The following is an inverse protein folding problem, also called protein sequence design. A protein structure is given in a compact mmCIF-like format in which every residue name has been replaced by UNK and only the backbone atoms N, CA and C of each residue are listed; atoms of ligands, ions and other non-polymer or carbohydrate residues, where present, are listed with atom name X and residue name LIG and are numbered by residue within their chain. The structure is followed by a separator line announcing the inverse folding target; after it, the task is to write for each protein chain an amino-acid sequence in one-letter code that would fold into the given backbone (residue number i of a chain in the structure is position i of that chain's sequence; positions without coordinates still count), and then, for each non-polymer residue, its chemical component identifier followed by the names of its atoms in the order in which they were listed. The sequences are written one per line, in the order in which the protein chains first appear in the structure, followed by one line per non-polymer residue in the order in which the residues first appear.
data_IF_135262842940
#
_entry.id   IF_135262842940
#
_cell.length_a   1.000
_cell.length_b   1.000
_cell.length_c   1.000
_cell.angle_alpha   90.00
_cell.angle_beta   90.00
_cell.angle_gamma   90.00
#
_symmetry.space_group_name_H-M   'P 1'
#
loop_
_entity.id
_entity.type
_entity.pdbx_description
1 polymer ?
#
# COMPACT_ATOMS: atom_id res chain seq x y z
N UNK A 1 -12.72 15.43 21.16
CA UNK A 1 -11.13 16.13 21.29
C UNK A 1 -11.05 16.06 22.52
N UNK A 2 -11.36 17.14 23.25
CA UNK A 2 -11.20 17.05 24.33
C UNK A 2 -11.76 16.09 25.77
N UNK A 3 -12.59 15.80 25.33
CA UNK A 3 -12.83 14.39 26.33
C UNK A 3 -12.04 12.61 26.32
N UNK A 4 -11.33 12.64 24.71
CA UNK A 4 -10.47 11.80 24.31
C UNK A 4 -8.71 12.38 25.39
N UNK A 5 -8.52 13.47 25.71
CA UNK A 5 -7.69 13.95 26.06
C UNK A 5 -7.65 13.79 27.79
N UNK A 6 -8.87 14.28 28.15
CA UNK A 6 -9.11 14.45 29.67
C UNK A 6 -9.14 12.54 30.06
N UNK A 7 -9.47 11.50 28.77
CA UNK A 7 -9.58 10.23 29.68
C UNK A 7 -7.90 9.59 29.50
N UNK A 8 -7.61 9.59 28.59
CA UNK A 8 -6.19 9.23 27.97
C UNK A 8 -4.92 9.67 28.50
N UNK A 9 -5.37 11.20 28.42
CA UNK A 9 -3.96 12.31 28.90
C UNK A 9 -2.68 12.46 27.73
N UNK A 10 -2.10 13.23 28.15
CA UNK A 10 -1.23 12.97 27.01
C UNK A 10 -0.27 11.42 26.89
N UNK A 11 -0.04 11.37 27.63
CA UNK A 11 0.69 9.81 27.27
C UNK A 11 -0.22 8.80 26.99
N UNK A 12 -1.50 8.26 27.00
CA UNK A 12 -2.00 7.45 26.35
C UNK A 12 -2.39 7.97 24.72
N UNK A 13 -2.38 9.17 24.51
CA UNK A 13 -2.78 9.71 23.21
C UNK A 13 -0.80 9.50 22.27
N UNK A 14 0.10 9.64 23.06
CA UNK A 14 1.18 9.12 22.46
C UNK A 14 1.45 7.68 22.74
N UNK A 15 0.94 6.78 23.44
CA UNK A 15 0.97 5.40 22.89
C UNK A 15 0.64 5.09 21.99
N UNK A 16 -0.53 5.66 21.34
CA UNK A 16 -1.42 5.69 20.48
C UNK A 16 -1.07 5.82 18.98
N UNK A 17 -0.33 6.66 19.36
CA UNK A 17 0.60 7.69 17.86
C UNK A 17 1.60 6.63 17.82
N UNK A 18 2.44 6.11 19.10
CA UNK A 18 3.47 4.98 18.65
C UNK A 18 3.11 3.60 18.17
N UNK A 19 2.18 3.34 18.74
CA UNK A 19 1.37 2.19 17.77
C UNK A 19 1.07 2.05 16.43
N UNK A 20 0.56 3.12 16.26
CA UNK A 20 0.34 3.46 15.24
C UNK A 20 1.35 3.41 13.96
N UNK A 21 2.73 4.17 14.53
CA UNK A 21 3.74 4.47 13.41
C UNK A 21 4.51 2.61 13.71
N UNK A 22 4.64 1.97 14.78
CA UNK A 22 5.07 0.36 15.42
C UNK A 22 4.68 -0.34 13.99
N UNK A 23 2.98 -0.37 13.91
CA UNK A 23 2.09 -1.09 12.55
C UNK A 23 2.44 -0.57 11.49
N UNK A 24 3.01 0.63 11.10
CA UNK A 24 3.83 1.13 9.87
C UNK A 24 4.60 0.34 9.95
N UNK A 25 5.42 0.55 10.76
CA UNK A 25 6.70 -0.59 10.23
C UNK A 25 6.55 -1.46 10.01
N UNK A 26 5.93 -2.38 10.76
CA UNK A 26 5.84 -3.38 10.80
C UNK A 26 5.36 -3.97 9.47
N UNK A 27 4.40 -3.62 8.64
CA UNK A 27 3.83 -2.96 7.34
C UNK A 27 5.06 -2.83 6.25
N UNK A 28 5.63 -2.22 6.67
CA UNK A 28 6.87 -1.78 5.48
C UNK A 28 7.51 -2.72 5.56
N UNK A 29 7.90 -3.26 6.37
CA UNK A 29 8.89 -4.77 6.58
C UNK A 29 8.09 -5.22 5.91
N UNK A 30 7.44 -5.60 5.85
CA UNK A 30 6.51 -6.93 5.52
C UNK A 30 6.42 -6.55 3.58
N UNK A 31 6.26 -5.78 2.78
CA UNK A 31 5.87 -5.60 1.85
C UNK A 31 7.61 -5.79 1.73
N UNK A 32 8.79 -4.81 2.00
CA UNK A 32 9.95 -4.73 1.62
C UNK A 32 10.72 -6.43 1.60
N UNK A 33 10.20 -7.33 2.39
CA UNK A 33 10.70 -8.59 2.36
C UNK A 33 9.45 -9.29 1.40
N UNK A 34 8.93 -8.54 0.13
CA UNK A 34 8.25 -9.62 -0.76
C UNK A 34 8.72 -9.04 -1.92
N UNK A 35 9.22 -9.59 -3.04
CA UNK A 35 9.95 -8.74 -4.42
C UNK A 35 8.87 -8.92 -5.12
N UNK A 36 7.67 -8.73 -5.17
CA UNK A 36 6.24 -8.43 -5.90
C UNK A 36 5.58 -6.86 -5.73
N UNK A 37 6.27 -6.47 -4.41
CA UNK A 37 6.05 -5.26 -4.03
C UNK A 37 6.75 -3.93 -3.79
N UNK A 38 6.98 -3.02 -3.77
CA UNK A 38 7.27 -1.64 -3.57
C UNK A 38 6.85 -0.63 -2.55
N UNK A 39 7.35 0.29 -2.42
CA UNK A 39 6.99 1.27 -0.95
C UNK A 39 7.47 2.21 -1.73
N UNK A 40 6.18 2.87 -2.10
CA UNK A 40 6.31 4.21 -3.23
C UNK A 40 6.73 5.53 -2.20
N UNK A 41 6.63 5.94 -0.79
CA UNK A 41 7.05 6.53 0.10
C UNK A 41 7.35 6.46 0.86
N UNK A 42 8.88 5.91 0.90
CA UNK A 42 9.65 5.37 1.63
C UNK A 42 10.64 6.53 2.88
N UNK A 43 10.35 7.88 2.29
CA UNK A 43 10.86 8.71 2.97
C UNK A 43 9.71 9.49 3.41
N UNK A 44 7.92 8.88 3.80
CA UNK A 44 7.37 9.47 4.64
C UNK A 44 7.18 9.16 6.03
N UNK A 45 7.36 9.90 7.07
CA UNK A 45 7.17 9.55 8.57
C UNK A 45 5.60 9.45 9.08
N UNK A 46 5.35 8.73 9.42
CA UNK A 46 3.97 8.65 9.86
C UNK A 46 3.07 7.33 9.17
N UNK A 47 1.57 7.13 9.60
CA UNK A 47 1.33 5.77 9.86
C UNK A 47 0.81 5.46 8.07
N UNK A 48 1.18 6.22 7.14
CA UNK A 48 0.63 5.74 5.77
C UNK A 48 1.86 5.52 4.93
N UNK A 49 1.45 4.11 4.53
CA UNK A 49 2.08 3.43 3.52
C UNK A 49 1.43 3.33 1.92
N UNK A 50 2.12 4.25 1.10
CA UNK A 50 2.08 3.48 -0.09
C UNK A 50 3.01 2.74 -0.88
N UNK A 51 2.09 1.89 -1.40
CA UNK A 51 2.98 0.58 -2.38
C UNK A 51 1.92 0.44 -3.78
N UNK A 52 2.86 -0.40 -4.55
CA UNK A 52 2.52 -0.85 -5.70
C UNK A 52 3.14 -2.40 -5.49
N UNK A 53 2.24 -3.11 -6.13
CA UNK A 53 2.19 -4.86 -6.49
C UNK A 53 2.58 -4.90 -8.23
N UNK A 54 3.35 -5.34 -8.67
CA UNK A 54 4.27 -5.40 -10.06
C UNK A 54 3.89 -7.07 -10.53
N UNK A 55 3.78 -7.26 -11.82
CA UNK A 55 4.19 -8.23 -12.36
C UNK A 55 5.41 -9.14 -12.18
N UNK A 56 5.59 -10.31 -12.14
CA UNK A 56 6.23 -10.92 -11.77
C UNK A 56 7.94 -11.59 -12.64
N UNK A 57 7.56 -10.31 -13.70
CA UNK A 57 8.88 -10.41 -14.75
C UNK A 57 9.26 -8.55 -14.63
N UNK A 58 9.16 -8.16 -13.61
CA UNK A 58 9.21 -6.46 -13.23
C UNK A 58 10.48 -7.18 -12.01
N UNK A 59 11.66 -6.28 -12.18
CA UNK A 59 12.50 -6.07 -10.86
C UNK A 59 12.31 -4.64 -10.19
N UNK A 60 11.13 -4.88 -9.07
CA UNK A 60 10.81 -4.28 -8.47
C UNK A 60 11.61 -3.20 -7.73
N UNK A 61 13.01 -3.38 -7.60
CA UNK A 61 13.92 -2.45 -6.89
C UNK A 61 14.36 -1.32 -7.54
N UNK A 62 14.23 -1.51 -9.16
CA UNK A 62 14.05 -0.63 -9.89
C UNK A 62 12.91 0.12 -10.40
N UNK A 63 11.75 -0.66 -10.62
CA UNK A 63 10.39 -0.22 -11.50
C UNK A 63 9.91 1.34 -10.59
N UNK A 64 10.29 1.51 -9.94
CA UNK A 64 9.52 3.14 -9.14
C UNK A 64 10.84 3.83 -9.96
N UNK A 65 11.56 3.43 -9.75
CA UNK A 65 12.95 4.83 -10.49
C UNK A 65 12.75 5.10 -11.88
N UNK A 66 12.75 3.38 -12.95
CA UNK A 66 11.86 3.40 -14.22
C UNK A 66 10.83 4.18 -14.62
N UNK A 67 9.62 4.16 -13.96
CA UNK A 67 8.51 4.72 -14.04
C UNK A 67 8.90 6.60 -13.78
N UNK A 68 9.25 7.02 -12.48
CA UNK A 68 9.69 8.44 -12.38
C UNK A 68 10.33 9.14 -13.12
N UNK A 69 11.50 7.93 -13.79
CA UNK A 69 12.57 9.19 -14.85
C UNK A 69 12.60 8.71 -16.30
N UNK A 70 12.26 7.55 -16.72
CA UNK A 70 12.36 6.95 -17.90
C UNK A 70 10.96 6.90 -18.84
N UNK A 71 10.84 7.80 -20.03
CA UNK A 71 10.18 8.23 -21.07
C UNK A 71 9.97 6.91 -21.98
N UNK A 72 10.75 5.97 -22.09
CA UNK A 72 10.55 4.58 -22.83
C UNK A 72 9.72 3.83 -21.57
N UNK A 73 9.35 4.05 -20.24
CA UNK A 73 8.79 3.49 -19.36
C UNK A 73 7.06 3.42 -19.46
N UNK A 74 6.62 4.62 -19.99
CA UNK A 74 5.16 4.64 -20.21
C UNK A 74 4.16 4.08 -20.08
N UNK A 75 4.22 2.83 -21.47
CA UNK A 75 3.15 1.69 -21.59
C UNK A 75 3.44 0.92 -20.27
N UNK A 76 4.89 0.47 -19.76
CA UNK A 76 4.70 -0.06 -18.38
C UNK A 76 4.10 0.55 -17.12
N UNK A 77 4.24 1.93 -17.37
CA UNK A 77 2.76 2.70 -15.82
C UNK A 77 1.82 2.47 -16.08
N UNK A 78 1.35 2.66 -17.82
CA UNK A 78 -0.20 2.05 -17.39
C UNK A 78 -0.33 0.65 -16.99
N UNK A 79 0.35 -0.28 -17.70
CA UNK A 79 0.40 -1.88 -16.94
C UNK A 79 0.07 -2.14 -15.73
N UNK A 80 1.31 -1.64 -15.35
CA UNK A 80 0.99 -1.52 -13.47
C UNK A 80 0.04 -0.81 -12.91
N UNK A 81 -0.09 0.49 -13.57
CA UNK A 81 -1.58 1.28 -12.72
C UNK A 81 -2.62 0.24 -13.44
N UNK A 82 -2.68 -0.14 -14.23
CA UNK A 82 -4.00 -1.04 -14.59
C UNK A 82 -4.28 -2.01 -13.34
N UNK A 83 -3.04 -2.78 -13.55
CA UNK A 83 -2.93 -3.91 -12.05
C UNK A 83 -3.25 -3.81 -11.20
N UNK A 84 -2.55 -2.25 -10.07
CA UNK A 84 -3.31 -2.00 -8.94
C UNK A 84 -4.52 -1.08 -8.94
N UNK A 85 -5.17 -1.08 -9.94
CA UNK A 85 -6.43 -0.34 -10.08
C UNK A 85 -7.45 -1.66 -9.52
N UNK A 86 -7.17 -3.03 -10.74
CA UNK A 86 -7.97 -3.97 -10.45
C UNK A 86 -7.37 -5.16 -9.30
N UNK A 87 -6.68 -4.61 -8.85
CA UNK A 87 -6.56 -5.62 -7.00
C UNK A 87 -6.93 -4.81 -6.09
N UNK A 88 -7.03 -3.42 -6.51
CA UNK A 88 -7.63 -2.85 -5.62
C UNK A 88 -9.52 -3.03 -5.42
N UNK A 89 -9.64 -2.71 -6.47
CA UNK A 89 -11.41 -3.20 -6.71
C UNK A 89 -11.16 -4.78 -6.39
N UNK A 90 -10.61 -5.67 -6.88
CA UNK A 90 -10.65 -7.06 -6.18
C UNK A 90 -10.89 -7.22 -4.84
N UNK A 91 -9.97 -6.31 -3.94
CA UNK A 91 -9.67 -6.50 -2.49
C UNK A 91 -11.36 -5.33 -1.85
N UNK A 92 -11.51 -4.21 -2.49
CA UNK A 92 -12.43 -3.64 -1.85
C UNK A 92 -13.75 -4.37 -1.86
N UNK A 93 -14.25 -4.96 -3.09
CA UNK A 93 -15.47 -5.78 -3.12
C UNK A 93 -15.75 -7.30 -1.80
N UNK A 94 -14.26 -7.78 -1.72
CA UNK A 94 -14.08 -8.27 -0.88
C UNK A 94 -14.19 -7.79 0.87
N UNK A 95 -13.88 -6.61 1.16
CA UNK A 95 -13.92 -6.13 2.14
C UNK A 95 -14.95 -5.41 2.89
N UNK A 96 -16.16 -4.61 1.58
CA UNK A 96 -17.46 -4.46 1.44
C UNK A 96 -18.33 -5.61 2.48
N UNK A 97 -17.56 -7.36 1.84
CA UNK A 97 -18.16 -8.34 2.36
C UNK A 97 -17.91 -9.13 3.50
N UNK A 98 -17.40 -8.09 4.20
CA UNK A 98 -16.25 -8.31 5.56
C UNK A 98 -15.10 -9.32 5.78
N UNK A 99 -15.11 -9.83 4.04
CA UNK A 99 -13.72 -10.94 3.53
C UNK A 99 -12.50 -10.71 3.90
N UNK A 100 -12.02 -9.12 3.57
CA UNK A 100 -10.87 -8.73 3.74
C UNK A 100 -10.63 -7.47 4.34
N UNK A 101 -9.30 -6.77 4.32
CA UNK A 101 -9.00 -5.63 5.23
C UNK A 101 -9.16 -4.84 4.05
N UNK A 102 -9.93 -3.62 4.23
CA UNK A 102 -10.21 -2.47 3.64
C UNK A 102 -8.73 -1.88 3.19
N UNK A 103 -8.53 -1.25 2.48
CA UNK A 103 -7.02 -0.44 2.05
C UNK A 103 -7.78 0.78 1.19
N UNK A 104 -7.11 1.61 0.97
CA UNK A 104 -7.39 3.01 0.06
C UNK A 104 -6.52 2.58 -1.06
N UNK A 105 -6.79 3.71 -2.16
CA UNK A 105 -6.01 3.97 -3.58
C UNK A 105 -5.99 5.26 -3.58
N UNK A 106 -5.27 5.55 -4.48
CA UNK A 106 -4.66 6.87 -4.85
C UNK A 106 -4.21 6.74 -6.40
N UNK A 107 -5.13 7.19 -7.56
CA UNK A 107 -5.37 7.47 -8.63
C UNK A 107 -3.33 8.49 -9.02
N UNK A 108 -3.23 9.47 -8.38
CA UNK A 108 -2.33 10.28 -8.65
C UNK A 108 -1.64 10.42 -7.77
N UNK A 109 -0.61 9.94 -6.98
CA UNK A 109 0.82 9.76 -6.05
C UNK A 109 1.52 10.72 -6.13
N UNK A 110 2.27 10.14 -7.38
CA UNK A 110 3.80 10.88 -8.18
C UNK A 110 3.26 11.05 -9.82
N UNK A 111 4.47 11.59 -10.74
CA UNK A 111 4.20 12.03 -12.03
C UNK A 111 5.46 11.20 -12.27
N UNK A 112 5.58 10.31 -13.56
CA UNK A 112 6.45 10.37 -14.55
C UNK A 112 7.53 11.53 -15.36
N UNK A 113 8.57 11.18 -15.55
CA UNK A 113 8.84 12.06 -16.23
C UNK A 113 8.02 12.57 -17.65
N UNK A 114 7.32 11.81 -18.30
CA UNK A 114 6.46 11.55 -18.99
C UNK A 114 5.00 12.72 -18.98
N UNK A 115 4.82 12.28 -17.79
CA UNK A 115 3.48 13.34 -17.34
C UNK A 115 2.39 12.64 -16.98
N UNK A 116 2.25 10.68 -16.91
CA UNK A 116 1.42 9.59 -16.72
C UNK A 116 1.93 9.92 -15.01
N UNK A 117 0.48 9.87 -14.11
CA UNK A 117 0.19 9.69 -12.77
C UNK A 117 0.36 8.20 -12.92
N UNK A 118 1.21 7.90 -11.64
CA UNK A 118 1.52 6.99 -10.52
C UNK A 118 0.31 6.43 -9.72
N UNK A 119 -0.48 5.64 -10.00
CA UNK A 119 -0.76 5.24 -8.85
C UNK A 119 -0.53 4.00 -7.64
N UNK A 120 -1.03 3.69 -6.28
CA UNK A 120 -0.99 3.13 -5.23
C UNK A 120 -2.04 2.65 -4.86
N UNK A 121 -1.64 1.92 -3.91
CA UNK A 121 -2.37 0.86 -3.00
C UNK A 121 -1.71 1.75 -1.60
N UNK A 122 -2.93 1.85 -0.92
CA UNK A 122 -2.42 2.44 0.22
C UNK A 122 -3.06 1.96 1.43
N UNK A 123 -2.53 2.32 3.09
CA UNK A 123 -2.81 1.60 3.79
C UNK A 123 -2.51 2.68 4.85
N UNK A 124 -3.75 2.69 6.20
CA UNK A 124 -3.49 4.40 6.72
C UNK A 124 -3.85 3.70 8.31
N UNK A 125 -2.49 3.24 9.13
CA UNK A 125 -2.77 2.75 10.19
C UNK A 125 -3.21 3.85 11.94
N UNK A 126 -4.27 3.93 12.05
CA UNK A 126 -4.97 4.34 13.08
C UNK A 126 -5.87 3.81 14.29
N UNK A 127 -5.67 2.45 13.82
CA UNK A 127 -6.67 1.98 14.73
C UNK A 127 -5.91 1.52 15.73
N UNK A 128 -6.06 1.78 17.24
CA UNK A 128 -5.55 0.95 18.72
C UNK A 128 -5.41 -0.66 18.49
N UNK A 129 -6.73 -1.15 17.80
CA UNK A 129 -6.77 -2.36 17.65
C UNK A 129 -6.00 -3.49 16.53
N UNK A 130 -5.44 -2.74 15.67
CA UNK A 130 -4.83 -3.16 14.79
C UNK A 130 -3.30 -3.81 15.45
N UNK A 131 -3.21 -5.00 15.18
CA UNK A 131 -1.90 -5.48 15.38
C UNK A 131 -1.12 -6.13 14.08
N UNK A 132 0.14 -6.51 14.30
CA UNK A 132 1.03 -7.57 13.01
C UNK A 132 0.41 -8.49 12.30
N UNK A 133 -0.45 -9.17 12.72
CA UNK A 133 -1.19 -9.93 11.85
C UNK A 133 -2.41 -9.42 10.94
N UNK A 134 -2.93 -8.62 11.18
CA UNK A 134 -3.60 -7.32 10.53
C UNK A 134 -2.74 -7.29 10.10
N UNK A 135 -1.22 -6.37 9.62
CA UNK A 135 -0.27 -6.27 9.05
C UNK A 135 -0.04 -7.36 7.90
N UNK A 136 -0.03 -8.33 8.03
CA UNK A 136 0.40 -9.33 7.37
C UNK A 136 -0.68 -9.87 6.54
N UNK A 137 -1.48 -9.48 7.19
CA UNK A 137 -3.37 -10.11 6.19
C UNK A 137 -3.01 -8.99 5.59
N UNK A 138 -3.47 -8.15 5.41
CA UNK A 138 -2.97 -6.69 4.14
C UNK A 138 -2.34 -7.25 3.20
N UNK A 139 -0.92 -7.72 3.65
CA UNK A 139 -0.08 -7.95 2.48
C UNK A 139 -0.20 -9.58 1.91
N UNK A 140 -0.62 -10.57 2.45
CA UNK A 140 -1.30 -11.98 2.14
C UNK A 140 -2.49 -11.63 0.89
N UNK A 141 -3.55 -10.72 1.61
CA UNK A 141 -4.48 -10.36 0.54
C UNK A 141 -4.26 -9.72 -0.89
N UNK A 142 -3.55 -8.65 -0.87
CA UNK A 142 -2.75 -8.43 -1.72
C UNK A 142 -2.32 -9.03 -2.54
N UNK A 143 -1.41 -10.21 -2.31
CA UNK A 143 -0.66 -10.96 -3.38
C UNK A 143 -1.62 -12.04 -3.83
N UNK A 144 -2.70 -12.33 -2.98
CA UNK A 144 -3.66 -13.27 -3.46
C UNK A 144 -4.37 -12.69 -4.54
N UNK A 145 -4.85 -11.82 -3.87
CA UNK A 145 -6.01 -10.72 -5.40
C UNK A 145 -4.65 -10.03 -6.39
N UNK A 146 -3.33 -10.13 -6.32
CA UNK A 146 -2.13 -10.00 -7.64
C UNK A 146 -2.10 -11.17 -8.36
N UNK A 147 -1.99 -12.68 -7.58
CA UNK A 147 -2.34 -13.92 -8.63
C UNK A 147 -3.01 -14.42 -8.95
N UNK A 148 -4.45 -13.78 -8.86
CA UNK A 148 -6.13 -14.37 -9.04
C UNK A 148 -5.78 -13.45 -10.11
N UNK A 149 -5.50 -12.43 -10.45
CA UNK A 149 -5.23 -11.45 -11.42
C UNK A 149 -4.79 -11.69 -12.71
N UNK A 150 -3.57 -12.09 -12.36
CA UNK A 150 -2.04 -12.00 -13.13
C UNK A 150 -2.55 -13.70 -13.77
N UNK A 151 -3.06 -14.77 -13.25
CA UNK A 151 -3.68 -15.98 -13.48
C UNK A 151 -4.63 -15.52 -14.78
N UNK A 152 -5.71 -14.37 -14.89
CA UNK A 152 -6.48 -13.69 -16.07
C UNK A 152 -6.11 -12.91 -17.02
N UNK A 153 -4.55 -12.79 -16.74
CA UNK A 153 -4.18 -12.29 -17.62
C UNK A 153 -3.40 -12.61 -19.17
N UNK A 154 -3.50 -14.19 -18.98
CA UNK A 154 -3.26 -14.69 -20.48
C UNK A 154 -3.68 -14.87 -21.97
#
# INVERSE_FOLDING_TARGET
ALANLLLLGKDGLRALLGHAVEMQSVLRETISARPELSVVNDDNVGPVTLFRAYPDDVDTFQALSRELHEESYAESVHRHNELNARIFDAIQQRAIQGAAIAIGFTSDCRHSTAGEPINALKSYVLSPFVTELQMRSVVEQVLAARREILANFG
#
